data_IF_963137744214
#
_entry.id   IF_963137744214
#
_cell.length_a   1.000
_cell.length_b   1.000
_cell.length_c   1.000
_cell.angle_alpha   90.00
_cell.angle_beta   90.00
_cell.angle_gamma   90.00
#
_symmetry.space_group_name_H-M   'P 1'
#
loop_
_entity.id
_entity.type
_entity.pdbx_description
1 polymer ?
#
# COMPACT_ATOMS: atom_id res chain seq x y z
N UNK A 1 0.83 5.80 7.67
CA UNK A 1 0.88 6.40 6.33
C UNK A 1 -0.25 7.94 6.16
N UNK A 2 -0.17 8.95 6.57
CA UNK A 2 -1.41 10.15 6.53
C UNK A 2 -1.27 10.35 5.29
N UNK A 3 -0.45 10.79 4.76
CA UNK A 3 -0.38 11.03 3.30
C UNK A 3 -0.87 10.33 2.59
N UNK A 4 -0.24 9.38 2.28
CA UNK A 4 -1.33 8.00 1.80
C UNK A 4 -2.92 8.36 1.98
N UNK A 5 -3.30 7.73 3.23
CA UNK A 5 -5.07 7.89 3.66
C UNK A 5 -5.85 9.24 3.20
N UNK A 6 -4.59 10.63 3.27
CA UNK A 6 -5.42 11.87 3.15
C UNK A 6 -5.73 11.86 1.88
N UNK A 7 -4.52 11.39 0.84
CA UNK A 7 -5.08 11.31 -0.40
C UNK A 7 -5.77 10.25 -1.09
N UNK A 8 -5.84 8.97 -0.94
CA UNK A 8 -6.76 8.43 -1.44
C UNK A 8 -7.51 7.94 -0.87
N UNK A 9 -8.20 8.80 0.37
CA UNK A 9 -9.26 9.20 0.63
C UNK A 9 -10.50 9.29 -0.15
N UNK A 10 -12.14 8.68 -0.18
CA UNK A 10 -12.56 8.61 -1.16
C UNK A 10 -13.96 7.69 -0.21
N UNK A 11 -15.32 7.89 -1.38
CA UNK A 11 -15.78 7.12 -1.03
C UNK A 11 -16.19 5.72 -1.31
N UNK A 12 -15.08 5.25 -2.93
CA UNK A 12 -15.10 4.22 -3.34
C UNK A 12 -13.47 3.48 -1.98
N UNK A 13 -12.95 4.17 -1.06
CA UNK A 13 -12.06 3.66 -0.04
C UNK A 13 -12.41 2.96 0.86
N UNK A 14 -12.54 1.89 0.61
CA UNK A 14 -13.16 0.74 1.64
C UNK A 14 -12.28 0.44 2.75
N UNK A 15 -10.82 0.20 3.16
CA UNK A 15 -10.11 -0.04 3.95
C UNK A 15 -8.33 0.26 3.72
N UNK A 16 -7.66 0.78 4.76
CA UNK A 16 -6.18 1.00 4.63
C UNK A 16 -5.67 0.09 5.79
N UNK A 17 -5.13 -0.45 5.62
CA UNK A 17 -4.23 -1.49 6.46
C UNK A 17 -2.39 -1.10 6.24
N UNK A 18 -1.90 -1.25 7.01
CA UNK A 18 -0.36 -1.31 7.17
C UNK A 18 0.04 -2.76 7.70
N UNK A 19 1.22 -3.01 7.37
CA UNK A 19 1.43 -4.62 7.81
C UNK A 19 2.84 -4.25 8.27
N UNK A 20 3.51 -4.71 9.21
CA UNK A 20 4.96 -5.15 9.90
C UNK A 20 5.03 -6.41 9.41
N UNK A 21 6.18 -6.90 8.58
CA UNK A 21 6.57 -8.07 8.78
C UNK A 21 7.52 -8.46 9.86
N UNK A 22 7.10 -9.10 10.65
CA UNK A 22 7.72 -10.26 11.72
C UNK A 22 8.95 -11.07 11.38
N UNK A 23 8.61 -12.10 10.54
CA UNK A 23 9.37 -13.35 10.26
C UNK A 23 8.90 -14.02 9.20
N UNK A 24 9.80 -15.21 8.59
CA UNK A 24 9.39 -15.99 7.87
C UNK A 24 9.18 -17.21 7.77
N UNK A 25 9.36 -18.19 7.56
CA UNK A 25 8.65 -19.82 7.65
C UNK A 25 9.45 -20.56 8.29
N UNK A 26 10.68 -20.47 8.35
CA UNK A 26 11.46 -20.78 9.30
C UNK A 26 12.04 -20.02 10.54
N UNK A 27 12.74 -20.77 11.71
CA UNK A 27 13.07 -20.33 13.03
C UNK A 27 14.30 -19.46 12.91
N UNK A 28 14.03 -18.32 13.00
CA UNK A 28 14.66 -17.31 13.16
C UNK A 28 15.19 -16.58 11.48
N UNK A 29 14.33 -16.78 10.30
CA UNK A 29 14.11 -16.28 9.33
C UNK A 29 13.65 -14.86 9.36
N UNK A 30 13.99 -13.79 8.99
CA UNK A 30 13.89 -12.55 8.18
C UNK A 30 12.26 -12.72 7.70
N UNK A 31 11.40 -11.56 7.26
CA UNK A 31 9.92 -11.68 6.53
C UNK A 31 10.68 -11.34 5.44
N UNK A 32 10.36 -12.03 4.25
CA UNK A 32 10.31 -11.25 3.11
C UNK A 32 10.06 -10.06 2.79
N UNK A 33 9.05 -9.29 3.29
CA UNK A 33 8.74 -7.99 2.92
C UNK A 33 8.52 -7.19 4.88
N UNK A 34 9.21 -6.10 4.99
CA UNK A 34 9.34 -5.84 6.01
C UNK A 34 8.31 -4.77 6.34
N UNK A 35 7.55 -4.43 5.38
CA UNK A 35 6.17 -3.46 5.91
C UNK A 35 5.52 -4.17 4.41
N UNK A 36 3.40 -4.24 4.47
CA UNK A 36 3.31 -4.00 3.85
C UNK A 36 2.13 -2.67 3.61
N UNK A 37 1.51 -1.98 2.71
CA UNK A 37 0.08 -1.27 2.47
C UNK A 37 -0.73 -2.00 2.04
N UNK A 38 -1.76 -2.74 2.53
CA UNK A 38 -2.93 -3.01 1.37
C UNK A 38 -4.30 -1.72 1.66
N UNK A 39 -4.84 -1.24 0.18
CA UNK A 39 -5.26 0.02 0.21
C UNK A 39 -6.73 -0.80 -0.21
N UNK A 40 -7.56 -1.18 0.31
CA UNK A 40 -8.65 -1.65 -0.42
C UNK A 40 -9.76 -0.70 -1.09
N UNK A 41 -10.06 -0.54 -2.41
CA UNK A 41 -11.13 0.45 -3.10
C UNK A 41 -12.22 -0.76 -3.20
N UNK A 42 -13.58 -0.12 -3.99
CA UNK A 42 -14.82 -1.18 -4.46
C UNK A 42 -14.68 -1.47 -5.81
N UNK A 43 -13.70 -0.13 -6.25
CA UNK A 43 -13.63 -0.63 -7.91
C UNK A 43 -11.92 0.07 -8.18
N UNK A 44 -11.14 -1.11 -8.74
CA UNK A 44 -9.89 -0.82 -9.75
C UNK A 44 -10.25 0.72 -10.76
N UNK A 45 -11.43 0.62 -11.12
CA UNK A 45 -11.30 2.34 -11.77
C UNK A 45 -11.20 3.15 -10.90
N UNK A 46 -11.77 3.43 -9.81
CA UNK A 46 -11.46 4.35 -8.54
C UNK A 46 -10.42 4.45 -7.96
N UNK A 47 -9.73 3.27 -7.55
CA UNK A 47 -8.46 3.13 -7.17
C UNK A 47 -6.93 3.84 -8.45
N UNK A 48 -7.26 3.40 -9.96
CA UNK A 48 -6.60 3.88 -10.56
C UNK A 48 -6.70 5.45 -11.10
N UNK A 49 -8.20 6.02 -10.70
CA UNK A 49 -8.32 7.50 -11.06
C UNK A 49 -7.13 8.21 -9.82
N UNK A 50 -7.84 7.86 -8.56
CA UNK A 50 -7.06 8.06 -7.08
C UNK A 50 -5.46 8.30 -7.29
N UNK A 51 -4.66 6.98 -7.94
CA UNK A 51 -3.61 6.51 -7.69
C UNK A 51 -2.88 7.57 -9.55
N UNK A 52 -4.08 7.89 -9.79
CA UNK A 52 -3.43 8.83 -11.81
C UNK A 52 -3.58 10.09 -11.26
N UNK A 53 -4.19 10.80 -10.14
CA UNK A 53 -4.85 12.16 -9.19
C UNK A 53 -3.55 12.23 -8.36
N UNK A 54 -3.01 11.05 -7.53
CA UNK A 54 -1.92 11.51 -6.47
C UNK A 54 -0.78 10.75 -6.26
N UNK A 55 -0.40 9.86 -6.98
CA UNK A 55 0.53 8.40 -7.10
C UNK A 55 1.66 9.54 -7.22
N UNK A 56 2.09 10.69 -7.98
CA UNK A 56 3.27 11.58 -7.95
C UNK A 56 3.52 11.70 -6.70
N UNK A 57 2.78 12.17 -5.81
CA UNK A 57 3.11 12.75 -4.67
C UNK A 57 3.13 11.65 -3.62
N UNK A 58 2.29 10.70 -3.26
CA UNK A 58 2.43 9.51 -2.63
C UNK A 58 3.83 8.35 -2.73
N UNK A 59 4.21 7.94 -4.12
CA UNK A 59 4.92 7.67 -4.70
C UNK A 59 6.35 8.47 -3.96
N UNK A 60 6.25 9.62 -4.39
CA UNK A 60 7.50 10.56 -3.94
C UNK A 60 7.86 11.07 -2.42
N UNK A 61 7.08 10.50 -1.94
CA UNK A 61 7.09 10.62 -0.07
C UNK A 61 7.69 9.00 0.02
N UNK A 62 7.99 8.18 -0.47
CA UNK A 62 8.65 6.69 -0.01
C UNK A 62 10.29 6.91 0.16
N UNK A 63 11.12 7.73 -0.69
CA UNK A 63 12.28 8.25 -0.17
C UNK A 63 12.42 8.85 1.50
N UNK A 64 11.52 9.51 1.72
CA UNK A 64 11.54 9.97 3.11
C UNK A 64 11.18 9.30 4.41
N UNK A 65 11.23 7.96 4.16
CA UNK A 65 11.66 7.23 4.97
C UNK A 65 12.02 5.54 5.15
N UNK A 66 12.13 5.53 3.34
CA UNK A 66 12.80 3.83 3.06
C UNK A 66 13.85 4.51 2.29
N UNK A 67 14.69 3.63 1.56
CA UNK A 67 15.39 3.68 0.52
C UNK A 67 14.86 2.40 -0.13
N UNK A 68 14.07 1.73 0.14
CA UNK A 68 13.63 0.09 -0.19
C UNK A 68 12.49 0.55 -1.49
N UNK A 69 12.68 -0.03 -2.59
CA UNK A 69 11.47 0.54 -4.06
C UNK A 69 10.92 -0.85 -3.56
N UNK A 70 9.30 -0.14 -3.18
CA UNK A 70 8.03 -1.01 -3.18
C UNK A 70 8.13 -1.66 -4.41
N UNK A 71 7.31 -3.33 -3.93
CA UNK A 71 6.80 -4.09 -5.10
C UNK A 71 4.93 -3.35 -5.15
N UNK A 72 4.83 -3.30 -6.23
CA UNK A 72 3.43 -2.55 -6.25
C UNK A 72 2.76 -3.68 -6.87
N UNK A 73 1.21 -4.29 -6.57
CA UNK A 73 0.61 -5.10 -7.20
C UNK A 73 -0.62 -4.58 -7.10
N UNK A 74 -1.53 -5.15 -8.15
CA UNK A 74 -3.18 -5.28 -7.96
C UNK A 74 -3.58 -6.10 -7.78
N UNK A 75 -4.96 -6.58 -6.96
CA UNK A 75 -5.50 -7.57 -7.02
C UNK A 75 -6.68 -7.56 -6.17
N UNK A 76 -7.52 -8.66 -6.76
CA UNK A 76 -8.71 -8.50 -6.86
C UNK A 76 -9.41 -9.06 -5.06
N UNK A 77 -10.23 -9.14 -4.74
CA UNK A 77 -10.50 -9.77 -3.34
C UNK A 77 -11.32 -10.66 -3.89
N UNK A 78 -11.46 -12.05 -3.24
CA UNK A 78 -12.05 -12.97 -3.41
C UNK A 78 -13.18 -13.71 -2.09
N UNK A 79 -13.00 -12.88 -1.09
CA UNK A 79 -13.46 -13.24 -0.21
C UNK A 79 -15.63 -13.27 -0.20
#
# INVERSE_FOLDING_TARGET
MKLVAERLAGPELLDIRVIKGLAGGAPGESPAYQAAALIHYESMDGLVSKLTEHGPEVMGDIPNYTSVQPLVQFSEDMS
#
